data_IF_322080408798
#
_entry.id   IF_322080408798
#
_cell.length_a   1.000
_cell.length_b   1.000
_cell.length_c   1.000
_cell.angle_alpha   90.00
_cell.angle_beta   90.00
_cell.angle_gamma   90.00
#
_symmetry.space_group_name_H-M   'P 1'
#
loop_
_entity.id
_entity.type
_entity.pdbx_description
1 polymer ?
#
# COMPACT_ATOMS: atom_id res chain seq x y z
N UNK A 1 11.78 25.86 -31.75
CA UNK A 1 12.55 26.39 -30.32
C UNK A 1 12.02 25.98 -29.41
N UNK A 2 13.30 24.92 -28.61
CA UNK A 2 12.57 25.14 -27.27
C UNK A 2 13.07 25.30 -26.34
N UNK A 3 11.79 25.84 -25.64
CA UNK A 3 11.62 26.76 -24.60
C UNK A 3 11.10 25.54 -22.91
N UNK A 4 12.12 26.25 -22.11
CA UNK A 4 11.83 25.42 -20.83
C UNK A 4 10.53 26.30 -20.26
N UNK A 5 9.85 25.84 -19.49
CA UNK A 5 8.68 26.78 -18.37
C UNK A 5 8.30 26.30 -17.17
N UNK A 6 8.59 27.17 -16.29
CA UNK A 6 8.36 26.87 -14.91
C UNK A 6 6.66 26.72 -15.19
N UNK A 7 6.18 25.66 -14.30
CA UNK A 7 4.91 25.32 -13.45
C UNK A 7 4.86 25.68 -12.08
N UNK A 8 3.73 26.05 -11.84
CA UNK A 8 3.26 26.14 -10.44
C UNK A 8 1.87 26.32 -10.13
N UNK A 9 1.13 26.56 -9.04
CA UNK A 9 0.02 26.73 -8.60
C UNK A 9 -0.08 28.55 -7.82
N UNK A 10 -1.46 28.90 -7.98
CA UNK A 10 -1.41 30.12 -7.33
C UNK A 10 -1.07 30.24 -6.00
N UNK A 11 -0.17 29.28 -5.27
CA UNK A 11 0.07 30.26 -4.15
C UNK A 11 1.37 28.93 -3.22
N UNK A 12 2.21 29.93 -3.06
CA UNK A 12 3.63 29.93 -2.18
C UNK A 12 3.30 29.28 -0.88
N UNK A 13 3.30 28.21 -0.60
CA UNK A 13 3.32 26.80 0.69
C UNK A 13 4.15 26.76 1.20
N UNK A 14 4.96 26.46 2.69
CA UNK A 14 5.85 26.06 3.04
C UNK A 14 5.50 24.13 3.37
N UNK A 15 6.38 23.61 3.52
CA UNK A 15 5.79 21.70 3.45
C UNK A 15 5.24 21.69 4.64
N UNK A 16 5.70 22.98 6.33
CA UNK A 16 4.65 22.50 7.09
C UNK A 16 2.61 23.01 7.01
N UNK A 17 2.75 24.37 5.62
CA UNK A 17 1.63 24.85 5.45
C UNK A 17 0.67 23.36 4.75
N UNK A 18 1.28 22.88 3.71
CA UNK A 18 0.87 21.86 3.06
C UNK A 18 0.25 20.71 4.08
N UNK A 19 1.06 20.44 4.94
CA UNK A 19 0.51 19.11 5.52
C UNK A 19 -0.27 19.65 6.67
N UNK A 20 -0.55 20.74 7.48
CA UNK A 20 -1.80 21.21 7.98
C UNK A 20 -2.67 21.20 7.26
N UNK A 21 -3.05 21.96 6.00
CA UNK A 21 -4.22 22.01 5.44
C UNK A 21 -4.26 20.43 5.14
N UNK A 22 -3.50 19.86 4.74
CA UNK A 22 -3.91 18.45 4.25
C UNK A 22 -4.76 17.61 6.00
N UNK A 23 -3.81 18.42 6.93
CA UNK A 23 -4.55 17.48 8.06
C UNK A 23 -6.07 17.64 8.58
N UNK A 24 -5.99 19.04 8.24
CA UNK A 24 -7.68 19.71 8.20
C UNK A 24 -8.37 19.40 7.18
N UNK A 25 -8.24 18.83 5.96
CA UNK A 25 -9.12 18.52 4.96
C UNK A 25 -9.22 17.09 5.37
N UNK A 26 -8.69 16.10 5.70
CA UNK A 26 -8.53 15.14 6.06
C UNK A 26 -9.60 14.82 7.56
N UNK A 27 -9.93 16.10 8.39
CA UNK A 27 -10.22 16.03 9.67
C UNK A 27 -9.63 15.42 10.74
N UNK A 28 -7.88 15.43 10.32
CA UNK A 28 -7.09 14.54 11.52
C UNK A 28 -6.48 15.63 12.66
N UNK A 29 -6.53 15.05 13.96
CA UNK A 29 -6.15 16.03 14.70
C UNK A 29 -4.69 15.58 14.76
N UNK A 30 -3.42 16.55 14.77
CA UNK A 30 -2.40 15.93 14.28
C UNK A 30 -1.24 17.12 14.66
N UNK A 31 -0.95 17.56 16.10
CA UNK A 31 0.25 18.10 16.07
C UNK A 31 1.36 18.55 15.70
N UNK A 32 1.94 19.18 14.99
CA UNK A 32 3.00 19.39 14.45
C UNK A 32 4.07 20.34 14.61
N UNK A 33 4.95 19.84 15.18
CA UNK A 33 6.46 20.17 16.04
C UNK A 33 7.34 20.58 14.71
N UNK A 34 7.68 21.64 14.94
CA UNK A 34 9.31 21.89 14.52
C UNK A 34 10.61 21.97 15.11
N UNK A 35 11.53 21.40 14.71
CA UNK A 35 12.74 20.96 15.46
C UNK A 35 13.74 21.29 14.65
N UNK A 36 15.07 22.18 15.08
CA UNK A 36 16.49 22.56 14.45
C UNK A 36 17.35 21.18 14.70
N UNK A 37 17.32 20.57 15.85
CA UNK A 37 17.95 19.95 16.66
C UNK A 37 18.13 18.46 15.86
N UNK A 38 17.07 18.02 14.93
CA UNK A 38 17.51 16.79 14.16
C UNK A 38 18.40 17.44 12.70
N UNK A 39 19.59 16.23 12.45
CA UNK A 39 20.12 16.44 11.56
C UNK A 39 19.30 15.94 10.38
N UNK A 40 19.28 16.50 9.21
CA UNK A 40 18.30 15.94 7.95
C UNK A 40 18.61 14.10 7.68
N UNK A 41 19.84 13.50 7.92
CA UNK A 41 20.00 12.13 7.95
C UNK A 41 19.51 11.46 9.19
N UNK A 42 19.06 12.36 10.31
CA UNK A 42 18.70 11.24 11.43
C UNK A 42 16.99 11.30 11.30
N UNK A 43 16.84 12.10 10.30
CA UNK A 43 15.26 12.52 9.86
C UNK A 43 14.66 11.75 8.92
N UNK A 44 15.46 11.02 8.35
CA UNK A 44 15.41 10.11 6.49
C UNK A 44 15.38 9.14 7.34
N UNK A 45 16.46 8.27 8.69
CA UNK A 45 16.07 7.17 9.29
C UNK A 45 14.85 7.31 9.93
N UNK A 46 14.27 8.10 10.53
CA UNK A 46 12.83 8.14 11.15
C UNK A 46 11.78 8.04 10.03
N UNK A 47 11.70 8.66 9.16
CA UNK A 47 10.83 8.39 7.86
C UNK A 47 11.16 6.89 7.22
N UNK A 48 12.01 6.41 6.87
CA UNK A 48 12.20 4.91 6.91
C UNK A 48 12.05 4.25 7.41
N UNK A 49 11.77 4.27 8.94
CA UNK A 49 11.56 3.34 10.40
C UNK A 49 9.79 3.87 10.41
N UNK A 50 9.22 4.67 10.10
CA UNK A 50 8.29 5.15 10.25
C UNK A 50 7.25 4.80 9.28
N UNK A 51 7.90 5.13 7.79
CA UNK A 51 6.87 4.88 6.37
C UNK A 51 7.43 3.40 5.82
N UNK A 52 6.61 3.36 5.04
CA UNK A 52 6.98 2.45 3.74
C UNK A 52 8.06 2.46 2.68
N UNK A 53 9.00 3.69 3.05
CA UNK A 53 9.69 4.73 2.12
C UNK A 53 11.38 3.36 1.95
N UNK A 54 11.91 3.45 0.66
CA UNK A 54 13.13 2.99 1.26
C UNK A 54 13.88 3.93 1.74
N UNK A 55 14.56 3.82 2.49
CA UNK A 55 16.27 4.72 3.06
C UNK A 55 16.76 5.57 1.41
N UNK A 56 16.92 5.15 0.69
CA UNK A 56 17.25 5.97 -0.39
C UNK A 56 16.66 6.82 -0.90
N UNK A 57 15.11 6.92 -0.76
CA UNK A 57 13.92 7.65 -1.07
C UNK A 57 13.71 8.58 -0.28
N UNK A 58 14.22 8.00 1.03
CA UNK A 58 13.71 9.25 2.34
C UNK A 58 14.88 9.75 2.44
N UNK A 59 16.09 10.11 1.90
CA UNK A 59 17.32 10.90 2.00
C UNK A 59 16.93 12.08 0.79
N UNK A 60 16.33 11.58 -0.27
CA UNK A 60 16.16 12.18 -1.32
C UNK A 60 15.23 13.02 -1.34
N UNK A 61 13.92 12.74 -0.28
CA UNK A 61 12.45 13.13 -0.25
C UNK A 61 13.19 14.36 1.17
N UNK A 62 13.84 13.84 2.18
CA UNK A 62 14.58 15.04 2.95
C UNK A 62 15.37 16.31 2.50
N UNK A 63 16.09 15.86 1.87
CA UNK A 63 17.36 16.63 0.51
C UNK A 63 16.28 17.99 -0.10
N UNK A 64 15.37 17.05 -0.73
CA UNK A 64 14.37 18.11 -1.55
C UNK A 64 14.02 19.01 -0.44
N UNK A 65 13.51 18.88 0.70
CA UNK A 65 12.90 19.29 1.24
C UNK A 65 13.28 21.22 2.00
N UNK A 66 14.70 21.12 1.42
CA UNK A 66 15.53 22.06 2.03
C UNK A 66 15.76 23.36 1.06
N UNK A 67 15.26 23.08 -0.10
CA UNK A 67 15.67 23.31 -1.42
C UNK A 67 14.31 24.02 -1.44
N UNK A 68 14.49 25.99 -1.81
CA UNK A 68 13.15 26.43 -1.95
C UNK A 68 12.95 26.04 -3.79
N UNK A 69 11.50 26.01 -3.86
CA UNK A 69 10.99 25.38 -5.13
C UNK A 69 10.00 26.27 -5.92
N UNK A 70 9.94 27.49 -6.07
CA UNK A 70 8.65 28.19 -6.72
C UNK A 70 8.90 28.86 -8.44
N UNK A 71 7.52 29.04 -8.46
CA UNK A 71 7.36 29.69 -10.47
C UNK A 71 8.10 31.11 -10.33
N UNK A 72 8.94 31.23 -11.15
CA UNK A 72 9.67 32.35 -11.30
C UNK A 72 8.82 33.80 -12.30
N UNK A 73 8.32 32.83 -13.28
CA UNK A 73 7.12 33.63 -13.85
C UNK A 73 5.88 32.79 -14.38
N UNK A 74 4.46 33.42 -14.82
CA UNK A 74 3.65 32.58 -15.63
C UNK A 74 3.15 32.96 -16.87
N UNK A 75 4.18 32.61 -17.64
CA UNK A 75 4.43 32.60 -19.05
C UNK A 75 3.35 31.34 -19.27
N UNK A 76 3.63 30.13 -18.97
CA UNK A 76 2.91 29.11 -19.49
C UNK A 76 1.18 29.52 -19.02
N UNK A 77 0.60 29.76 -17.88
CA UNK A 77 -0.54 30.27 -17.85
C UNK A 77 -1.09 31.30 -18.98
N UNK A 78 -0.27 31.54 -19.28
CA UNK A 78 -0.58 33.05 -20.40
C UNK A 78 -0.62 32.77 -21.48
N UNK A 79 -0.03 31.71 -21.81
CA UNK A 79 0.10 30.68 -23.09
C UNK A 79 -0.93 29.97 -23.30
N UNK A 80 -1.05 28.97 -22.48
CA UNK A 80 -2.30 28.00 -22.40
C UNK A 80 -3.28 28.17 -21.68
N UNK A 81 -4.13 29.63 -21.39
CA UNK A 81 -4.94 29.89 -21.23
C UNK A 81 -5.65 29.45 -19.86
N UNK A 82 -4.70 28.81 -19.13
CA UNK A 82 -5.36 27.81 -17.97
C UNK A 82 -4.86 28.68 -16.09
N UNK A 83 -6.11 28.61 -15.39
CA UNK A 83 -5.95 29.16 -14.08
C UNK A 83 -5.50 27.83 -13.23
N UNK A 84 -4.51 27.82 -12.84
CA UNK A 84 -4.38 26.45 -11.77
C UNK A 84 -5.11 26.83 -10.18
N UNK A 85 -5.74 26.06 -10.13
CA UNK A 85 -6.30 25.71 -8.61
C UNK A 85 -5.34 25.99 -7.40
N UNK A 86 -6.21 26.05 -6.09
CA UNK A 86 -5.59 26.74 -4.57
C UNK A 86 -5.39 25.09 -4.62
N UNK A 87 -3.84 24.84 -3.62
CA UNK A 87 -3.81 23.47 -2.80
C UNK A 87 -4.72 22.71 -2.24
N UNK A 88 -5.75 23.55 -1.58
CA UNK A 88 -6.66 23.35 -0.94
C UNK A 88 -8.10 22.42 -2.25
N UNK A 89 -8.21 22.83 -2.98
CA UNK A 89 -9.21 22.75 -4.31
C UNK A 89 -8.94 21.25 -4.56
N UNK A 90 -6.96 21.49 -5.07
CA UNK A 90 -6.58 20.26 -5.41
C UNK A 90 -6.86 19.03 -4.44
N UNK A 91 -6.47 19.22 -3.59
CA UNK A 91 -6.91 18.12 -2.14
C UNK A 91 -8.11 17.40 -2.21
N UNK A 92 -9.23 18.49 -2.35
CA UNK A 92 -10.97 18.34 -2.45
C UNK A 92 -10.91 17.51 -3.67
N UNK A 93 -10.25 18.04 -4.67
CA UNK A 93 -10.79 17.28 -5.91
C UNK A 93 -10.03 15.73 -5.82
N UNK A 94 -8.95 15.95 -5.27
CA UNK A 94 -8.31 14.42 -5.42
C UNK A 94 -8.64 13.32 -4.78
N UNK A 95 -9.00 13.44 -3.23
CA UNK A 95 -10.08 13.15 -2.33
C UNK A 95 -11.48 12.78 -2.75
N UNK A 96 -11.83 13.63 -4.08
CA UNK A 96 -13.40 12.70 -4.45
C UNK A 96 -12.79 11.89 -5.37
N UNK A 97 -11.84 12.00 -6.02
CA UNK A 97 -11.72 11.22 -7.40
C UNK A 97 -11.18 9.83 -6.28
N UNK A 98 -10.45 9.57 -5.40
CA UNK A 98 -10.24 8.79 -4.39
C UNK A 98 -11.37 7.92 -3.62
N UNK A 99 -12.39 8.42 -3.69
CA UNK A 99 -13.68 8.33 -3.06
C UNK A 99 -14.58 7.46 -4.11
N UNK A 100 -14.44 8.24 -5.24
CA UNK A 100 -15.17 8.02 -6.50
C UNK A 100 -14.64 6.45 -7.11
N UNK A 101 -13.20 5.87 -6.56
CA UNK A 101 -12.27 4.57 -7.21
C UNK A 101 -11.86 5.48 -8.58
N UNK A 102 -12.39 6.39 -9.07
CA UNK A 102 -11.47 7.32 -10.51
C UNK A 102 -9.98 6.91 -10.81
N UNK A 103 -9.17 6.77 -9.41
CA UNK A 103 -7.92 6.92 -9.77
C UNK A 103 -7.56 5.65 -10.58
N UNK A 104 -7.07 6.08 -11.93
CA UNK A 104 -6.59 5.18 -13.14
C UNK A 104 -5.11 4.51 -12.21
N UNK A 105 -4.28 4.94 -11.96
CA UNK A 105 -3.27 4.62 -11.47
C UNK A 105 -2.66 5.51 -10.54
N UNK A 106 -1.92 4.63 -9.30
CA UNK A 106 -1.34 5.08 -8.33
C UNK A 106 -0.12 5.45 -8.36
N UNK A 107 1.18 5.84 -7.87
CA UNK A 107 2.20 6.26 -7.37
C UNK A 107 2.38 4.28 -6.70
N UNK A 108 1.99 3.72 -6.60
CA UNK A 108 1.53 2.74 -6.26
C UNK A 108 1.91 1.05 -7.11
N UNK A 109 1.82 1.24 -8.41
CA UNK A 109 1.49 0.78 -9.27
C UNK A 109 3.10 0.93 -9.67
N UNK A 110 3.54 2.08 -9.99
CA UNK A 110 4.77 2.13 -9.85
C UNK A 110 5.68 1.40 -9.19
N UNK A 111 6.20 1.58 -7.45
CA UNK A 111 6.55 0.74 -6.78
C UNK A 111 6.79 -0.77 -6.88
N UNK A 112 5.26 -1.19 -7.22
CA UNK A 112 5.40 -2.84 -8.11
C UNK A 112 6.13 -3.55 -9.08
N UNK A 113 6.19 -2.34 -9.96
CA UNK A 113 6.68 -2.50 -10.83
C UNK A 113 7.91 -2.37 -10.75
N UNK A 114 8.54 -1.35 -10.51
CA UNK A 114 9.93 -1.21 -10.38
C UNK A 114 10.87 -2.00 -9.27
N UNK A 115 9.76 -2.63 -8.47
CA UNK A 115 10.85 -3.44 -6.98
C UNK A 115 10.64 -4.62 -7.50
N UNK A 116 10.00 -5.28 -8.13
CA UNK A 116 9.59 -6.48 -9.34
C UNK A 116 9.82 -7.04 -10.49
N UNK A 117 9.87 -5.91 -11.28
CA UNK A 117 10.16 -5.87 -12.26
C UNK A 117 9.49 -6.91 -13.27
N UNK A 118 7.61 -6.54 -12.39
CA UNK A 118 6.92 -7.44 -13.23
C UNK A 118 5.57 -6.86 -13.30
N UNK A 119 5.03 -7.39 -14.26
CA UNK A 119 3.61 -6.50 -14.54
C UNK A 119 2.53 -7.10 -13.48
N UNK A 120 1.15 -6.67 -12.81
CA UNK A 120 0.58 -6.96 -12.20
C UNK A 120 -0.58 -8.10 -12.37
N UNK A 121 -0.27 -7.77 -13.72
CA UNK A 121 -0.95 -9.33 -14.37
C UNK A 121 -0.60 -10.01 -14.68
N UNK A 122 0.47 -10.36 -14.09
CA UNK A 122 1.59 -11.82 -13.98
C UNK A 122 0.84 -12.43 -12.57
N UNK A 123 0.54 -12.21 -11.76
CA UNK A 123 0.42 -12.53 -10.50
C UNK A 123 -1.34 -13.06 -10.61
N UNK A 124 -2.37 -12.58 -11.64
CA UNK A 124 -3.62 -12.52 -11.15
C UNK A 124 -3.74 -14.06 -11.36
N UNK A 125 -3.13 -15.15 -12.22
CA UNK A 125 -3.52 -16.33 -11.79
C UNK A 125 -2.39 -16.85 -10.95
N UNK A 126 -3.03 -17.93 -9.56
CA UNK A 126 -1.90 -18.17 -8.99
C UNK A 126 -1.21 -19.04 -9.29
N UNK A 127 -0.16 -19.35 -9.48
CA UNK A 127 0.89 -20.63 -10.09
C UNK A 127 0.44 -22.04 -9.47
N UNK A 128 0.10 -23.02 -10.42
CA UNK A 128 -0.61 -24.47 -9.88
C UNK A 128 1.05 -25.10 -9.74
N UNK A 129 1.59 -24.96 -10.49
CA UNK A 129 2.78 -25.97 -10.46
C UNK A 129 4.43 -25.29 -9.49
N UNK A 130 4.90 -26.62 -9.16
CA UNK A 130 5.76 -25.95 -8.27
C UNK A 130 5.94 -24.91 -6.85
N UNK A 131 4.87 -25.09 -6.38
CA UNK A 131 3.81 -24.65 -5.74
C UNK A 131 3.79 -25.24 -4.19
N UNK A 132 3.82 -25.01 -2.90
CA UNK A 132 3.32 -25.12 -1.95
C UNK A 132 2.01 -24.62 -1.34
N UNK A 133 0.85 -25.62 -1.63
CA UNK A 133 -0.67 -24.85 -0.83
C UNK A 133 -1.13 -25.74 0.33
N UNK A 134 -1.94 -24.45 0.82
CA UNK A 134 -2.47 -24.84 2.46
C UNK A 134 -4.24 -24.57 1.96
N UNK A 135 -4.85 -25.19 1.88
CA UNK A 135 -6.32 -24.96 1.52
C UNK A 135 -7.11 -25.43 3.13
N UNK A 136 -8.12 -24.71 3.59
CA UNK A 136 -8.77 -25.03 4.53
C UNK A 136 -10.39 -24.78 3.87
N UNK A 137 -11.24 -25.41 3.87
CA UNK A 137 -12.59 -25.61 4.01
C UNK A 137 -13.07 -25.23 5.03
N UNK A 138 -14.20 -24.14 5.01
CA UNK A 138 -15.26 -24.06 5.80
C UNK A 138 -16.85 -23.64 5.36
N UNK A 139 -17.27 -24.37 5.82
CA UNK A 139 -18.56 -24.53 5.67
C UNK A 139 -19.94 -23.50 6.23
N UNK A 140 -20.26 -22.32 5.73
CA UNK A 140 -20.65 -20.80 5.92
C UNK A 140 -22.26 -21.30 5.87
N UNK A 141 -22.86 -20.48 7.46
CA UNK A 141 -24.06 -20.13 7.59
C UNK A 141 -24.43 -18.91 7.08
N UNK A 142 -23.48 -17.65 7.30
CA UNK A 142 -24.28 -16.53 7.13
C UNK A 142 -23.16 -16.05 6.22
N UNK A 143 -23.29 -16.42 4.88
CA UNK A 143 -22.46 -15.81 3.81
C UNK A 143 -21.87 -13.96 3.72
N UNK A 144 -23.34 -13.12 3.85
CA UNK A 144 -23.03 -11.93 4.07
C UNK A 144 -21.86 -11.42 5.16
N UNK A 145 -22.14 -12.18 6.30
CA UNK A 145 -21.45 -11.35 7.57
C UNK A 145 -19.87 -11.86 7.09
N UNK A 146 -19.94 -12.99 6.66
CA UNK A 146 -18.16 -13.75 6.38
C UNK A 146 -17.73 -12.80 5.24
N UNK A 147 -18.01 -12.64 4.33
CA UNK A 147 -17.87 -11.63 2.93
C UNK A 147 -17.63 -10.22 4.08
N UNK A 148 -18.34 -9.70 4.35
CA UNK A 148 -18.13 -7.87 5.41
C UNK A 148 -16.80 -8.30 6.12
N UNK A 149 -16.67 -9.64 6.63
CA UNK A 149 -15.55 -9.96 7.57
C UNK A 149 -14.23 -10.11 6.56
N UNK A 150 -14.70 -10.71 5.84
CA UNK A 150 -12.86 -10.94 4.54
C UNK A 150 -12.74 -9.75 3.97
N UNK A 151 -13.80 -8.52 3.89
CA UNK A 151 -14.13 -7.20 3.02
C UNK A 151 -13.35 -6.00 4.13
N UNK A 152 -12.83 -6.55 5.39
CA UNK A 152 -12.41 -5.71 6.76
C UNK A 152 -11.39 -6.70 7.31
N UNK A 153 -10.43 -7.57 6.75
CA UNK A 153 -9.36 -7.31 7.13
C UNK A 153 -8.19 -6.49 6.64
N UNK A 154 -7.22 -6.51 7.53
CA UNK A 154 -6.11 -6.17 7.61
C UNK A 154 -6.09 -4.42 8.10
N UNK A 155 -5.22 -3.81 8.64
CA UNK A 155 -5.20 -1.89 9.01
C UNK A 155 -5.21 -2.48 10.55
N UNK A 156 -6.61 -1.54 11.20
CA UNK A 156 -6.55 -1.61 12.28
C UNK A 156 -7.71 -2.94 12.91
N UNK A 157 -8.67 -3.28 12.14
CA UNK A 157 -8.72 -4.90 13.14
C UNK A 157 -8.30 -5.87 12.87
N UNK A 158 -7.11 -5.74 11.40
CA UNK A 158 -5.64 -7.11 11.61
C UNK A 158 -6.53 -8.06 10.74
N UNK A 159 -6.16 -9.18 11.50
CA UNK A 159 -6.68 -10.35 10.68
C UNK A 159 -7.27 -11.73 11.66
N UNK A 160 -8.56 -11.32 12.70
CA UNK A 160 -8.88 -11.35 13.08
C UNK A 160 -8.30 -12.71 14.30
N UNK A 161 -7.11 -13.94 13.89
CA UNK A 161 -6.57 -14.35 14.47
C UNK A 161 -4.95 -14.25 14.71
N UNK A 162 -4.44 -14.27 15.94
CA UNK A 162 -2.84 -14.72 16.17
C UNK A 162 -2.42 -13.31 15.48
N UNK A 163 -2.97 -11.90 16.11
CA UNK A 163 -2.34 -11.03 15.04
C UNK A 163 -1.23 -10.02 15.82
N UNK A 164 -0.82 -10.52 17.03
CA UNK A 164 0.95 -10.95 17.33
C UNK A 164 1.86 -11.04 16.78
N UNK A 165 1.45 -12.39 16.32
CA UNK A 165 2.62 -12.87 14.92
C UNK A 165 2.82 -12.23 13.70
N UNK A 166 1.69 -11.48 13.39
CA UNK A 166 1.52 -11.02 12.14
C UNK A 166 2.40 -9.61 12.09
N UNK A 167 2.17 -8.92 13.72
CA UNK A 167 3.21 -7.98 13.77
C UNK A 167 4.68 -8.49 14.09
N UNK A 168 4.89 -9.52 14.69
CA UNK A 168 6.47 -9.95 14.51
C UNK A 168 6.63 -10.11 12.95
N UNK A 169 6.23 -11.08 12.29
CA UNK A 169 6.65 -10.99 11.25
C UNK A 169 6.94 -9.77 10.16
N UNK A 170 5.68 -8.83 10.36
CA UNK A 170 5.92 -7.56 9.78
C UNK A 170 7.16 -6.74 10.28
N UNK A 171 7.44 -6.98 11.52
CA UNK A 171 8.87 -6.69 12.35
C UNK A 171 10.25 -7.08 11.97
N UNK A 172 9.88 -7.99 11.07
CA UNK A 172 11.38 -8.91 10.80
C UNK A 172 11.35 -8.69 9.73
N UNK A 173 10.03 -8.64 8.84
CA UNK A 173 10.13 -7.86 7.29
C UNK A 173 10.70 -6.88 7.18
N UNK A 174 10.56 -5.70 8.16
CA UNK A 174 11.14 -4.66 7.89
C UNK A 174 12.36 -4.53 8.20
N UNK A 175 12.87 -5.68 9.19
CA UNK A 175 14.63 -5.40 9.23
C UNK A 175 15.31 -5.96 8.11
N UNK A 176 14.66 -6.54 7.30
CA UNK A 176 15.60 -7.21 6.05
C UNK A 176 14.98 -5.76 4.75
N UNK A 177 14.64 -4.65 5.38
CA UNK A 177 13.94 -3.44 4.59
C UNK A 177 12.90 -4.18 3.43
N UNK A 178 11.71 -4.62 3.98
CA UNK A 178 10.87 -4.94 3.30
C UNK A 178 9.63 -3.77 4.02
N UNK A 179 8.46 -4.02 3.47
CA UNK A 179 7.15 -2.86 3.66
C UNK A 179 6.71 -3.32 5.69
N UNK A 180 6.65 -4.78 5.78
CA UNK A 180 5.86 -4.40 7.11
C UNK A 180 4.48 -4.23 6.99
N UNK A 181 4.26 -4.01 8.45
CA UNK A 181 2.26 -3.33 8.49
C UNK A 181 2.89 -2.26 8.47
N UNK A 182 2.82 -1.35 7.84
CA UNK A 182 3.12 0.08 7.81
C UNK A 182 2.22 0.77 6.71
N UNK A 183 1.75 0.34 5.97
CA UNK A 183 1.00 0.87 4.74
C UNK A 183 -0.69 0.85 5.20
N UNK A 184 -0.78 -0.15 6.43
CA UNK A 184 -2.68 0.20 6.49
C UNK A 184 -3.62 -0.47 5.65
N UNK A 185 -4.95 0.00 5.43
CA UNK A 185 -5.63 0.16 4.59
C UNK A 185 -6.03 1.51 3.72
N UNK A 186 -5.84 1.96 2.53
CA UNK A 186 -6.43 2.44 1.94
C UNK A 186 -7.86 2.74 2.31
N UNK A 187 -8.80 2.25 2.18
CA UNK A 187 -9.93 2.64 2.88
C UNK A 187 -10.74 1.60 3.69
N UNK A 188 -11.27 2.11 4.70
CA UNK A 188 -11.79 1.23 6.39
C UNK A 188 -12.76 0.06 5.29
N UNK A 189 -14.01 0.55 4.72
CA UNK A 189 -14.94 -0.38 4.21
C UNK A 189 -14.89 -1.04 3.65
N UNK A 190 -13.59 -1.05 2.21
CA UNK A 190 -13.65 -1.55 0.82
C UNK A 190 -11.94 -1.68 -0.01
N UNK A 191 -12.58 -3.03 -0.77
CA UNK A 191 -11.34 -3.47 -1.14
C UNK A 191 -11.20 -3.51 -2.70
N UNK A 192 -10.45 -2.88 -3.09
CA UNK A 192 -9.94 -2.82 -4.43
C UNK A 192 -9.20 -3.18 -5.12
N UNK A 193 -9.04 -3.55 -6.24
CA UNK A 193 -7.63 -4.08 -7.55
C UNK A 193 -6.47 -3.04 -7.06
N UNK A 194 -5.27 -3.32 -6.91
CA UNK A 194 -4.24 -2.47 -6.99
C UNK A 194 -4.51 -1.65 -5.51
N UNK A 195 -5.04 -2.11 -4.01
CA UNK A 195 -5.25 -1.24 -2.88
C UNK A 195 -3.95 -2.42 -2.25
N UNK A 196 -3.55 -1.47 -1.25
CA UNK A 196 -3.07 -2.06 -0.45
C UNK A 196 -3.41 -2.69 1.07
N UNK A 197 -3.12 -3.97 1.74
CA UNK A 197 -3.62 -4.06 2.91
C UNK A 197 -2.20 -4.74 3.50
N UNK A 198 -1.67 -3.74 4.46
CA UNK A 198 -0.45 -4.26 5.25
C UNK A 198 0.52 -4.12 4.44
N UNK A 199 0.82 -5.80 4.02
CA UNK A 199 1.84 -6.08 3.51
C UNK A 199 1.54 -7.15 2.07
N UNK A 200 0.42 -7.22 2.09
CA UNK A 200 -0.97 -7.34 1.24
C UNK A 200 -1.01 -6.52 -0.36
N UNK A 201 -0.77 -6.80 -1.26
CA UNK A 201 -1.74 -5.90 -2.35
C UNK A 201 -2.92 -6.78 -3.37
N UNK A 202 -3.73 -6.38 -3.00
CA UNK A 202 -5.09 -6.33 -3.65
C UNK A 202 -5.22 -6.90 -5.09
N UNK A 203 -4.63 -8.25 -5.60
CA UNK A 203 -5.00 -8.64 -7.34
C UNK A 203 -6.08 -8.77 -7.82
N UNK A 204 -6.85 -9.26 -6.79
CA UNK A 204 -8.72 -8.99 -7.25
C UNK A 204 -9.15 -9.01 -6.07
N UNK A 205 -10.38 -8.53 -6.53
CA UNK A 205 -11.31 -8.35 -5.14
C UNK A 205 -13.10 -8.37 -6.05
N UNK A 206 -14.18 -9.08 -5.44
CA UNK A 206 -15.38 -9.16 -6.55
C UNK A 206 -16.31 -9.71 -5.30
N UNK A 207 -17.26 -8.67 -4.74
CA UNK A 207 -18.15 -9.07 -3.99
C UNK A 207 -19.04 -10.09 -4.53
N UNK A 208 -19.59 -9.77 -6.00
CA UNK A 208 -20.24 -10.79 -6.80
C UNK A 208 -20.16 -12.28 -6.49
N UNK A 209 -18.57 -12.32 -7.21
CA UNK A 209 -18.09 -13.35 -7.60
C UNK A 209 -17.46 -14.02 -6.10
N UNK A 210 -17.77 -13.21 -5.07
CA UNK A 210 -17.43 -13.53 -3.50
C UNK A 210 -15.80 -14.36 -3.13
N UNK A 211 -15.11 -13.22 -4.25
CA UNK A 211 -13.34 -13.69 -4.43
C UNK A 211 -12.72 -12.83 -3.70
N UNK A 212 -11.90 -12.84 -3.49
CA UNK A 212 -10.39 -11.87 -2.99
C UNK A 212 -9.18 -12.04 -2.81
N UNK A 213 -8.47 -11.56 -3.89
CA UNK A 213 -6.34 -12.28 -3.77
C UNK A 213 -5.89 -11.57 -3.54
N UNK A 214 -4.87 -11.66 -2.85
CA UNK A 214 -4.06 -10.74 -2.46
C UNK A 214 -2.42 -11.51 -2.82
N UNK A 215 -1.69 -10.50 -3.13
CA UNK A 215 -0.37 -11.01 -3.60
C UNK A 215 0.55 -10.27 -1.96
N UNK A 216 1.22 -11.10 -1.43
CA UNK A 216 2.42 -10.26 -0.46
C UNK A 216 3.45 -10.08 -1.14
N UNK A 217 3.70 -8.43 -0.54
CA UNK A 217 4.74 -7.57 -1.12
C UNK A 217 6.19 -7.65 -0.03
N UNK A 218 5.75 -8.53 1.00
CA UNK A 218 6.82 -8.19 1.83
C UNK A 218 8.29 -9.52 1.56
N UNK A 219 8.99 -8.88 1.64
CA UNK A 219 10.76 -9.88 1.47
C UNK A 219 10.46 -11.22 1.91
N UNK A 220 10.39 -11.80 0.56
CA UNK A 220 10.14 -13.46 0.93
C UNK A 220 11.12 -14.05 -0.11
N UNK A 221 12.03 -15.07 0.52
CA UNK A 221 12.64 -16.36 -0.45
C UNK A 221 11.77 -16.67 -1.37
N UNK A 222 10.98 -16.33 -2.11
CA UNK A 222 9.41 -16.48 -2.70
C UNK A 222 8.27 -15.88 -3.07
N UNK A 223 7.14 -16.45 -3.92
CA UNK A 223 6.22 -15.39 -4.06
C UNK A 223 5.02 -15.87 -2.85
N UNK A 224 3.92 -15.30 -2.52
CA UNK A 224 3.02 -15.85 -1.97
C UNK A 224 1.62 -15.56 -2.32
N UNK A 225 0.43 -16.16 -2.24
CA UNK A 225 -0.71 -15.72 -2.43
C UNK A 225 -1.70 -15.92 -1.43
N UNK A 226 -2.94 -15.34 -1.41
CA UNK A 226 -3.73 -15.42 -0.24
C UNK A 226 -5.03 -15.49 -1.07
N UNK A 227 -5.64 -16.17 -0.85
CA UNK A 227 -6.81 -16.26 -1.73
C UNK A 227 -8.69 -16.39 -0.67
N UNK A 228 -9.45 -16.14 -1.15
CA UNK A 228 -9.97 -16.25 -0.14
C UNK A 228 -11.65 -16.47 -1.50
N UNK A 229 -12.00 -17.69 -1.42
CA UNK A 229 -13.13 -17.53 -2.37
C UNK A 229 -14.43 -18.45 -1.70
N UNK A 230 -15.37 -18.06 -2.09
CA UNK A 230 -17.09 -18.69 -1.13
C UNK A 230 -17.74 -19.53 -2.37
N UNK A 231 -17.85 -20.56 -2.82
CA UNK A 231 -18.54 -21.88 -3.72
C UNK A 231 -20.09 -21.45 -3.32
N UNK A 232 -20.52 -21.77 -4.42
CA UNK A 232 -21.85 -21.93 -4.41
C UNK A 232 -22.53 -22.70 -3.38
N UNK A 233 -21.71 -23.75 -2.74
CA UNK A 233 -22.57 -24.51 -1.88
C UNK A 233 -22.15 -23.82 -0.28
N UNK A 234 -21.48 -22.48 -0.29
CA UNK A 234 -21.15 -21.83 1.05
C UNK A 234 -20.49 -22.31 1.55
N UNK A 235 -19.64 -23.06 0.68
CA UNK A 235 -17.80 -23.24 1.15
C UNK A 235 -16.95 -22.43 0.85
N UNK A 236 -16.11 -21.60 2.15
CA UNK A 236 -15.43 -20.81 2.09
C UNK A 236 -14.62 -21.44 1.95
N UNK A 237 -13.57 -21.13 0.66
CA UNK A 237 -12.07 -21.82 0.64
C UNK A 237 -11.02 -20.64 0.70
N UNK A 238 -10.26 -20.56 1.76
CA UNK A 238 -9.07 -20.10 2.04
C UNK A 238 -7.88 -20.73 1.81
N UNK A 239 -7.29 -20.15 0.83
CA UNK A 239 -6.16 -21.02 0.02
C UNK A 239 -4.92 -20.13 0.28
N UNK A 240 -3.62 -20.58 0.80
CA UNK A 240 -2.89 -19.89 1.04
C UNK A 240 -1.57 -20.72 -0.02
N UNK A 241 -1.34 -19.94 -1.24
CA UNK A 241 0.15 -20.61 -1.58
C UNK A 241 1.44 -19.99 -2.07
N UNK A 242 2.52 -20.45 -2.03
CA UNK A 242 3.94 -20.16 -1.75
C UNK A 242 4.87 -20.67 -3.16
N UNK A 243 4.97 -19.64 -3.91
CA UNK A 243 6.11 -20.38 -5.08
C UNK A 243 7.52 -20.15 -4.29
N UNK A 244 8.19 -21.06 -3.45
CA UNK A 244 9.66 -20.84 -3.33
C UNK A 244 10.39 -20.27 -4.14
N UNK A 245 11.53 -19.62 -4.10
CA UNK A 245 12.46 -19.08 -4.89
C UNK A 245 14.09 -19.95 -3.87
N UNK A 246 14.37 -20.83 -5.22
CA UNK A 246 15.46 -22.03 -4.66
C UNK A 246 15.48 -22.58 -3.34
N UNK A 247 16.66 -23.08 -2.97
CA UNK A 247 16.80 -23.82 -2.06
C UNK A 247 16.16 -23.01 -0.17
N UNK A 248 16.65 -21.50 -0.09
CA UNK A 248 16.01 -21.14 0.89
C UNK A 248 14.63 -20.39 0.64
N UNK A 249 14.01 -20.55 -0.49
CA UNK A 249 12.66 -20.71 -0.06
C UNK A 249 11.65 -22.01 0.30
N UNK A 250 12.48 -23.22 0.10
CA UNK A 250 11.97 -24.09 0.47
C UNK A 250 12.40 -24.34 2.56
N UNK A 251 13.46 -24.00 2.72
CA UNK A 251 13.78 -23.76 4.43
C UNK A 251 12.26 -23.06 4.96
N UNK A 252 12.45 -21.88 4.65
CA UNK A 252 11.41 -21.18 5.04
C UNK A 252 10.01 -21.46 4.99
N UNK A 253 9.59 -22.17 3.79
CA UNK A 253 8.12 -23.29 3.85
C UNK A 253 8.27 -23.75 5.03
N UNK A 254 9.43 -24.91 5.06
CA UNK A 254 9.19 -25.75 5.90
C UNK A 254 9.62 -25.44 7.28
N UNK A 255 10.11 -24.04 8.20
CA UNK A 255 10.11 -23.48 9.02
C UNK A 255 8.67 -22.76 9.32
N UNK A 256 8.30 -22.30 8.56
CA UNK A 256 6.85 -21.39 8.78
C UNK A 256 5.61 -22.77 8.80
N UNK A 257 5.66 -23.66 8.10
CA UNK A 257 4.52 -24.44 7.83
C UNK A 257 3.93 -25.06 9.49
N UNK A 258 4.37 -25.42 10.59
CA UNK A 258 4.00 -25.48 11.56
C UNK A 258 3.04 -24.34 11.99
N UNK A 259 3.74 -22.91 12.03
CA UNK A 259 2.13 -21.99 12.17
C UNK A 259 1.07 -21.97 11.20
N UNK A 260 1.61 -22.03 10.04
CA UNK A 260 0.51 -21.82 8.85
C UNK A 260 -0.97 -23.04 9.44
N UNK A 261 -0.79 -23.96 10.12
CA UNK A 261 -1.81 -25.04 10.37
C UNK A 261 -2.41 -24.38 11.54
N UNK A 262 -1.77 -23.17 12.61
CA UNK A 262 -2.51 -22.27 13.65
C UNK A 262 -3.17 -20.82 12.95
N UNK A 263 -2.71 -20.48 11.96
CA UNK A 263 -2.77 -19.53 11.21
C UNK A 263 -4.11 -19.14 10.41
N UNK A 264 -4.34 -20.41 9.43
CA UNK A 264 -5.11 -20.53 8.61
C UNK A 264 -6.68 -21.31 8.68
#
# INVERSE_FOLDING_TARGET
MNKTFDIGGPEILTYKEMMVRYAKERKLKRPFYTTSLISPKVSSYWLFFITSVSYKLAISLVESMKTEVVCRNDDLEQILKIHPITYQEALKNAFQKIKQHLVLSSWKDLIISSSLGLSLSDFIEVPQFGCYKNIKKHKIEDVERVIQNIWTIGGDKGYYYANWLWKIRGFFDQIVGGVGLKRGRTSPKEINPGDALDFWRVLYASREKKRLLLFAEMKLPGEAWLEFKIDENNILHQSATFRPRGIWGRLYWIATSPFHFFYF
#
